data_IF_355335507801
#
_entry.id   IF_355335507801
#
_cell.length_a   1.000
_cell.length_b   1.000
_cell.length_c   1.000
_cell.angle_alpha   90.00
_cell.angle_beta   90.00
_cell.angle_gamma   90.00
#
_symmetry.space_group_name_H-M   'P 1'
#
loop_
_entity.id
_entity.type
_entity.pdbx_description
1 polymer ?
#
# COMPACT_ATOMS: atom_id res chain seq x y z
N UNK A 1 -22.27 -15.62 7.39
CA UNK A 1 -21.29 -15.36 7.25
C UNK A 1 -20.21 -14.28 7.32
N UNK A 2 -19.38 -14.48 8.54
CA UNK A 2 -18.26 -13.13 8.67
C UNK A 2 -17.12 -13.44 8.02
N UNK A 3 -16.59 -12.48 7.67
CA UNK A 3 -14.99 -12.73 7.49
C UNK A 3 -14.12 -11.96 8.48
N UNK A 4 -13.40 -12.74 8.99
CA UNK A 4 -12.23 -12.51 10.37
C UNK A 4 -11.02 -11.81 9.65
N UNK A 5 -10.49 -10.64 9.73
CA UNK A 5 -8.87 -10.11 9.69
C UNK A 5 -8.37 -10.97 10.68
N UNK A 6 -7.63 -11.59 10.47
CA UNK A 6 -6.18 -12.05 11.40
C UNK A 6 -5.52 -10.96 11.87
N UNK A 7 -5.43 -9.85 12.63
CA UNK A 7 -4.70 -8.76 12.72
C UNK A 7 -2.98 -8.84 12.33
N UNK A 8 -2.15 -9.69 12.91
CA UNK A 8 -1.01 -9.97 13.20
C UNK A 8 -0.60 -10.25 11.59
N UNK A 9 -1.72 -11.10 10.37
CA UNK A 9 -1.02 -11.50 9.64
C UNK A 9 -1.42 -9.76 8.81
N UNK A 10 -2.22 -9.62 8.84
CA UNK A 10 -2.97 -7.74 8.17
C UNK A 10 -1.65 -6.92 8.23
N UNK A 11 -1.60 -6.86 9.46
CA UNK A 11 -0.42 -5.83 9.85
C UNK A 11 1.18 -6.26 9.15
N UNK A 12 1.27 -7.72 9.23
CA UNK A 12 2.58 -7.94 8.51
C UNK A 12 2.55 -7.96 7.26
N UNK A 13 1.73 -8.14 6.40
CA UNK A 13 1.32 -7.98 5.42
C UNK A 13 1.59 -6.29 4.45
N UNK A 14 1.01 -5.38 5.41
CA UNK A 14 0.94 -4.36 5.52
C UNK A 14 2.72 -3.43 5.26
N UNK A 15 2.83 -4.16 6.57
CA UNK A 15 4.55 -3.64 6.69
C UNK A 15 5.63 -3.95 5.26
N UNK A 16 5.33 -5.11 5.17
CA UNK A 16 6.11 -6.12 3.75
C UNK A 16 5.41 -5.25 2.55
N UNK A 17 4.63 -4.30 2.16
CA UNK A 17 3.81 -3.88 1.38
C UNK A 17 4.15 -2.74 0.98
N UNK A 18 4.04 -1.37 2.40
CA UNK A 18 5.13 -0.43 2.46
C UNK A 18 6.73 -0.65 2.28
N UNK A 19 7.47 -1.20 2.89
CA UNK A 19 8.68 -1.21 2.28
C UNK A 19 9.06 -1.54 1.18
N UNK A 20 7.81 -2.39 -0.09
CA UNK A 20 8.30 -2.89 -1.22
C UNK A 20 8.93 -3.89 -1.39
N UNK A 21 8.50 -4.85 -0.48
CA UNK A 21 8.93 -6.14 -0.37
C UNK A 21 8.23 -6.77 -1.07
N UNK A 22 8.83 -8.41 -2.01
CA UNK A 22 8.07 -9.01 -2.86
C UNK A 22 6.98 -9.29 -1.41
N UNK A 23 5.66 -9.80 -1.99
CA UNK A 23 4.96 -10.43 -1.32
C UNK A 23 5.18 -12.07 -1.00
N UNK A 24 5.41 -12.58 -0.18
CA UNK A 24 6.07 -14.15 0.14
C UNK A 24 5.00 -13.99 1.74
N UNK A 25 3.95 -15.11 1.14
CA UNK A 25 2.84 -15.82 2.40
C UNK A 25 3.87 -16.27 3.33
N UNK A 26 4.49 -15.90 4.67
CA UNK A 26 4.94 -17.19 5.31
C UNK A 26 4.43 -18.68 5.09
N UNK A 27 4.25 -19.61 5.72
CA UNK A 27 3.64 -20.73 6.17
C UNK A 27 3.26 -20.45 7.63
N UNK A 28 1.70 -20.35 7.93
CA UNK A 28 1.61 -20.35 9.42
C UNK A 28 0.96 -18.96 9.68
N UNK A 29 0.83 -18.35 8.16
CA UNK A 29 0.26 -16.44 8.46
C UNK A 29 -0.91 -17.13 7.65
N UNK A 30 -2.14 -16.52 7.99
CA UNK A 30 -3.64 -16.58 7.46
C UNK A 30 -2.72 -15.33 5.86
N UNK A 31 -3.07 -16.15 4.90
CA UNK A 31 -3.03 -15.80 3.63
C UNK A 31 -3.98 -14.79 3.47
N UNK A 32 -5.11 -14.55 3.62
CA UNK A 32 -6.04 -13.58 2.83
C UNK A 32 -5.70 -12.36 3.70
N UNK A 33 -6.11 -12.09 5.30
CA UNK A 33 -5.27 -10.90 6.14
C UNK A 33 -3.92 -10.51 5.59
N UNK A 34 -2.76 -11.49 5.45
CA UNK A 34 -1.85 -10.95 4.90
C UNK A 34 -1.85 -9.82 3.28
N UNK A 35 -2.41 -10.52 2.78
CA UNK A 35 -2.51 -10.25 1.35
C UNK A 35 -3.20 -8.63 1.51
N UNK A 36 -4.34 -8.92 1.94
CA UNK A 36 -5.27 -7.71 2.29
C UNK A 36 -4.34 -6.60 2.83
N UNK A 37 -3.63 -6.65 3.82
CA UNK A 37 -2.27 -5.37 4.14
C UNK A 37 -1.77 -5.46 3.32
N UNK A 38 -0.90 -5.92 2.62
CA UNK A 38 0.09 -5.84 1.72
C UNK A 38 -0.22 -4.87 0.46
N UNK A 39 -1.53 -4.90 0.24
CA UNK A 39 -1.92 -4.35 -0.95
C UNK A 39 -2.12 -2.91 -0.61
N UNK A 40 -2.82 -2.90 0.46
CA UNK A 40 -2.80 -1.60 0.98
C UNK A 40 -1.31 -0.81 1.42
N UNK A 41 -0.25 -1.61 1.94
CA UNK A 41 0.64 -1.20 2.04
C UNK A 41 2.04 -0.83 0.68
N UNK A 42 0.88 -1.02 -0.12
CA UNK A 42 1.71 -1.33 -1.52
C UNK A 42 1.15 0.00 -2.14
N UNK A 43 -0.36 0.18 -1.85
CA UNK A 43 -0.74 1.61 -2.29
C UNK A 43 -0.36 2.92 -1.51
N UNK A 44 0.00 2.31 -0.09
CA UNK A 44 0.69 3.22 0.42
C UNK A 44 2.51 3.72 -0.39
N UNK A 45 2.90 2.83 -0.55
CA UNK A 45 4.37 2.90 -1.18
C UNK A 45 4.08 3.58 -2.77
N UNK A 46 3.39 3.75 -3.28
CA UNK A 46 3.19 4.12 -4.53
C UNK A 46 2.44 5.50 -4.58
N UNK A 47 1.47 5.35 -3.74
CA UNK A 47 1.09 7.40 -3.50
C UNK A 47 1.91 7.91 -2.94
N UNK A 48 3.73 7.66 -2.21
CA UNK A 48 4.44 8.07 -2.16
C UNK A 48 5.28 8.67 -3.29
N UNK A 49 5.17 7.99 -4.38
CA UNK A 49 5.96 7.66 -5.78
C UNK A 49 4.84 9.04 -6.67
N UNK A 50 3.48 9.13 -6.00
CA UNK A 50 2.34 9.91 -7.29
C UNK A 50 2.51 11.48 -6.44
N UNK A 51 3.66 11.63 -5.62
CA UNK A 51 3.41 13.53 -5.35
C UNK A 51 4.45 14.54 -6.20
N UNK A 52 3.30 14.60 -6.77
CA UNK A 52 3.67 16.05 -8.08
C UNK A 52 3.67 15.89 -9.04
N UNK A 53 2.28 15.29 -9.30
CA UNK A 53 1.91 15.95 -10.62
C UNK A 53 1.23 17.82 -10.54
N UNK A 54 2.02 18.31 -10.15
CA UNK A 54 1.79 19.97 -10.60
C UNK A 54 1.74 20.38 -11.76
N UNK A 55 0.37 20.36 -12.33
CA UNK A 55 0.18 20.76 -13.67
C UNK A 55 1.18 22.62 -13.41
N UNK A 56 1.97 22.76 -14.24
CA UNK A 56 2.68 24.24 -14.88
C UNK A 56 1.49 24.85 -14.62
N UNK A 57 1.16 25.58 -14.15
CA UNK A 57 -0.24 26.79 -13.96
C UNK A 57 0.27 27.53 -15.43
N UNK A 58 -0.61 27.36 -16.44
CA UNK A 58 -0.06 28.12 -17.56
C UNK A 58 -0.45 29.89 -17.59
N UNK A 59 -0.87 30.39 -16.67
CA UNK A 59 -1.64 31.26 -16.59
C UNK A 59 -0.61 32.51 -16.00
N UNK A 60 0.44 32.61 -16.28
CA UNK A 60 1.33 33.82 -15.62
C UNK A 60 2.21 34.41 -16.75
N UNK A 61 1.34 34.73 -17.79
CA UNK A 61 2.26 35.98 -18.66
C UNK A 61 2.21 37.00 -17.59
N UNK A 62 3.47 37.74 -17.51
CA UNK A 62 3.55 38.67 -17.02
C UNK A 62 3.09 40.04 -17.79
N UNK A 63 2.29 40.96 -17.29
CA UNK A 63 1.67 41.72 -17.75
C UNK A 63 3.35 42.78 -17.20
#
# INVERSE_FOLDING_TARGET
MRIEIHKASYERGKSDGEAGRISTVPPEIDGFSYYSGYVEGKAVLERTKCHRFVPEDPGKERR
#
